data_IF_926266190936
#
_entry.id   IF_926266190936
#
_cell.length_a   1.000
_cell.length_b   1.000
_cell.length_c   1.000
_cell.angle_alpha   90.00
_cell.angle_beta   90.00
_cell.angle_gamma   90.00
#
_symmetry.space_group_name_H-M   'P 1'
#
loop_
_entity.id
_entity.type
_entity.pdbx_description
1 polymer ?
#
# COMPACT_ATOMS: atom_id res chain seq x y z
N UNK A 1 -22.46 2.77 -10.78
CA UNK A 1 -21.88 2.10 -11.97
C UNK A 1 -20.50 1.94 -11.26
N UNK A 2 -19.25 0.37 -11.51
CA UNK A 2 -17.99 0.60 -11.67
C UNK A 2 -18.04 1.27 -12.85
N UNK A 3 -16.49 2.09 -13.05
CA UNK A 3 -15.61 2.39 -13.83
C UNK A 3 -14.19 1.68 -13.54
N UNK A 4 -13.50 0.81 -14.81
CA UNK A 4 -11.87 0.69 -14.99
C UNK A 4 -11.55 1.32 -15.73
N UNK A 5 -10.43 1.87 -15.03
CA UNK A 5 -9.14 2.64 -15.58
C UNK A 5 -7.91 1.75 -15.95
N UNK A 6 -7.27 1.85 -16.93
CA UNK A 6 -6.06 0.93 -17.16
C UNK A 6 -4.84 1.70 -16.99
N UNK A 7 -5.38 2.87 -16.82
CA UNK A 7 -3.58 3.89 -16.60
C UNK A 7 -3.77 4.36 -15.07
N UNK A 8 -2.91 5.15 -15.05
CA UNK A 8 -3.12 5.79 -13.54
C UNK A 8 -4.66 7.00 -13.37
N UNK A 9 -4.70 7.09 -12.57
CA UNK A 9 -6.17 8.26 -12.08
C UNK A 9 -5.62 8.73 -11.37
N UNK A 10 -6.24 9.83 -10.94
CA UNK A 10 -6.27 11.24 -9.90
C UNK A 10 -7.48 11.14 -9.23
N UNK A 11 -7.25 11.06 -7.74
CA UNK A 11 -8.68 11.54 -6.78
C UNK A 11 -8.68 12.35 -6.65
N UNK A 12 -10.03 13.72 -7.24
CA UNK A 12 -9.89 14.53 -6.66
C UNK A 12 -11.23 15.20 -5.70
N UNK A 13 -10.85 15.36 -4.51
CA UNK A 13 -11.83 15.94 -3.15
C UNK A 13 -11.95 14.39 -2.30
N UNK A 14 -11.60 13.77 -2.88
CA UNK A 14 -11.84 12.49 -2.51
C UNK A 14 -13.36 11.79 -3.09
N UNK A 15 -13.63 12.30 -3.77
CA UNK A 15 -14.90 11.89 -4.49
C UNK A 15 -14.91 11.70 -6.31
N UNK A 16 -13.94 12.50 -6.79
CA UNK A 16 -13.96 12.23 -8.23
C UNK A 16 -12.16 11.86 -8.90
N UNK A 17 -12.85 11.11 -10.21
CA UNK A 17 -11.58 10.45 -10.39
C UNK A 17 -11.62 10.98 -12.19
N UNK A 18 -10.20 11.54 -11.89
CA UNK A 18 -9.80 11.67 -13.08
C UNK A 18 -8.91 11.14 -14.08
N UNK A 19 -9.00 10.46 -15.32
CA UNK A 19 -7.79 9.50 -16.25
C UNK A 19 -6.95 10.70 -15.88
N UNK A 20 -5.50 9.76 -15.71
CA UNK A 20 -3.89 10.27 -16.21
C UNK A 20 -4.03 10.31 -17.46
N UNK A 21 -4.52 11.42 -18.36
CA UNK A 21 -4.68 11.89 -19.82
C UNK A 21 -3.99 13.40 -19.88
N UNK A 22 -3.66 13.74 -21.29
CA UNK A 22 -2.93 15.01 -21.23
C UNK A 22 -3.48 16.08 -21.14
N UNK A 23 -5.45 16.05 -20.88
CA UNK A 23 -6.23 16.92 -20.42
C UNK A 23 -6.23 16.88 -18.79
N UNK A 24 -5.72 16.21 -18.11
CA UNK A 24 -6.20 15.98 -16.57
C UNK A 24 -5.84 16.93 -16.07
N UNK A 25 -4.81 17.81 -16.40
CA UNK A 25 -4.40 18.79 -15.36
C UNK A 25 -5.99 19.85 -15.80
N UNK A 26 -5.99 20.34 -16.53
CA UNK A 26 -7.34 20.97 -16.96
C UNK A 26 -8.29 20.64 -16.33
N UNK A 27 -8.92 19.56 -15.94
CA UNK A 27 -9.67 19.35 -15.50
C UNK A 27 -9.32 18.93 -14.36
N UNK A 28 -8.61 18.84 -13.30
CA UNK A 28 -8.43 19.00 -11.65
C UNK A 28 -8.31 20.21 -12.06
N UNK A 29 -7.95 21.53 -12.35
CA UNK A 29 -7.72 22.84 -12.04
C UNK A 29 -9.24 22.99 -12.12
N UNK A 30 -9.90 22.96 -13.23
CA UNK A 30 -11.73 23.51 -13.22
C UNK A 30 -12.08 23.02 -12.33
N UNK A 31 -12.05 21.72 -11.52
CA UNK A 31 -12.73 21.05 -10.55
C UNK A 31 -12.04 21.95 -8.95
N UNK A 32 -10.71 21.55 -8.67
CA UNK A 32 -10.16 22.52 -7.13
C UNK A 32 -9.52 23.84 -7.68
N UNK A 33 -9.38 24.30 -9.11
CA UNK A 33 -8.72 25.80 -8.73
C UNK A 33 -7.66 25.46 -8.60
N UNK A 34 -6.86 24.91 -8.24
CA UNK A 34 -5.21 24.07 -8.14
C UNK A 34 -4.42 23.38 -9.30
N UNK A 35 -3.49 24.04 -9.64
CA UNK A 35 -2.37 23.59 -10.37
C UNK A 35 -1.68 22.72 -9.79
N UNK A 36 -1.68 21.23 -9.93
CA UNK A 36 -0.66 20.01 -9.09
C UNK A 36 -0.21 19.27 -10.12
N UNK A 37 1.21 18.81 -9.99
CA UNK A 37 1.88 18.42 -11.12
C UNK A 37 1.91 16.64 -10.66
N UNK A 38 1.79 15.87 -11.77
CA UNK A 38 1.62 14.42 -11.33
C UNK A 38 2.72 14.19 -10.42
N UNK A 39 3.81 14.50 -10.53
CA UNK A 39 4.87 14.35 -9.27
C UNK A 39 4.35 14.61 -8.05
N UNK A 40 3.87 15.54 -7.82
CA UNK A 40 3.05 16.16 -6.32
C UNK A 40 2.37 15.19 -6.05
N UNK A 41 1.34 14.96 -7.20
CA UNK A 41 0.30 14.11 -6.87
C UNK A 41 0.21 12.82 -6.55
N UNK A 42 1.13 12.43 -6.79
CA UNK A 42 1.77 11.14 -6.74
C UNK A 42 2.45 10.95 -4.73
N UNK A 43 3.47 11.90 -4.27
CA UNK A 43 3.41 12.32 -2.99
C UNK A 43 2.42 12.13 -2.06
N UNK A 44 1.47 12.66 -2.48
CA UNK A 44 0.17 12.88 -2.04
C UNK A 44 -0.67 11.66 -1.66
N UNK A 45 -0.29 10.61 -2.25
CA UNK A 45 -1.29 9.18 -2.18
C UNK A 45 -1.03 8.41 -0.89
N UNK A 46 -1.97 7.64 -0.22
CA UNK A 46 -1.91 6.74 1.10
C UNK A 46 -0.59 6.00 1.02
N UNK A 47 -0.58 4.92 -0.13
CA UNK A 47 0.63 4.37 -0.38
C UNK A 47 2.12 5.48 -0.19
N UNK A 48 2.07 6.40 -0.68
CA UNK A 48 3.59 6.94 -0.78
C UNK A 48 3.76 7.26 0.73
N UNK A 49 3.24 7.68 1.25
CA UNK A 49 3.22 8.68 2.90
C UNK A 49 3.49 6.86 3.37
N UNK A 50 2.99 6.00 3.45
CA UNK A 50 3.30 4.93 4.12
C UNK A 50 4.73 4.12 4.10
N UNK A 51 4.83 4.13 2.50
CA UNK A 51 6.02 3.79 2.43
C UNK A 51 7.11 4.84 3.17
N UNK A 52 7.14 5.88 2.86
CA UNK A 52 8.17 6.95 3.59
C UNK A 52 8.45 6.91 4.84
N UNK A 53 7.19 6.60 5.42
CA UNK A 53 7.39 6.24 6.96
C UNK A 53 7.62 5.33 7.13
N UNK A 54 7.96 3.67 6.79
CA UNK A 54 8.73 2.66 6.61
C UNK A 54 9.57 2.39 6.15
N UNK A 55 9.99 3.52 4.96
CA UNK A 55 11.55 3.72 4.56
C UNK A 55 12.85 3.87 5.35
N UNK A 56 13.82 2.83 5.69
CA UNK A 56 14.92 3.45 6.58
C UNK A 56 15.75 3.43 5.58
N UNK A 57 15.56 3.44 4.09
CA UNK A 57 17.28 3.52 3.10
C UNK A 57 17.68 4.88 2.92
N UNK A 58 16.26 5.96 3.37
CA UNK A 58 16.64 7.57 2.76
C UNK A 58 16.24 8.05 1.68
N UNK A 59 16.08 6.93 0.33
CA UNK A 59 15.96 6.98 -0.82
C UNK A 59 14.63 6.52 -1.47
N UNK A 60 13.81 7.34 -1.80
CA UNK A 60 11.97 6.49 -2.20
C UNK A 60 12.48 5.73 -3.33
N UNK A 61 13.50 5.80 -4.45
CA UNK A 61 13.79 5.04 -5.74
C UNK A 61 13.80 3.50 -5.20
N UNK A 62 14.76 3.70 -4.24
CA UNK A 62 14.92 2.35 -3.39
C UNK A 62 14.77 2.15 -2.07
N UNK A 63 13.86 1.53 -1.81
CA UNK A 63 13.61 1.24 -0.52
C UNK A 63 13.32 -0.05 0.25
N UNK A 64 13.87 0.40 1.82
CA UNK A 64 14.03 -0.87 2.77
C UNK A 64 13.02 -0.43 4.05
N UNK A 65 12.36 -1.42 3.12
CA UNK A 65 10.82 -1.02 4.63
C UNK A 65 11.32 -1.71 5.70
N UNK A 66 10.71 -1.30 6.97
CA UNK A 66 10.49 -2.04 8.19
C UNK A 66 8.83 -1.93 8.71
N UNK A 67 8.87 -3.42 8.31
CA UNK A 67 7.24 -3.68 8.82
C UNK A 67 7.30 -3.23 10.46
N UNK A 68 6.10 -2.82 11.00
CA UNK A 68 5.58 -2.79 11.96
C UNK A 68 4.75 -4.34 13.02
N UNK A 69 3.99 -4.74 11.94
CA UNK A 69 3.59 -5.84 12.28
C UNK A 69 3.11 -7.66 11.09
N UNK A 70 3.20 -8.47 11.60
CA UNK A 70 3.03 -9.59 10.74
C UNK A 70 1.82 -10.57 11.35
N UNK A 71 1.32 -10.71 9.69
CA UNK A 71 0.12 -11.12 10.04
C UNK A 71 -0.24 -12.63 9.01
N UNK A 72 -0.91 -13.20 9.87
CA UNK A 72 -1.54 -14.71 8.93
C UNK A 72 -2.54 -15.14 9.29
N UNK A 73 -2.80 -16.13 8.38
CA UNK A 73 -4.15 -16.65 8.62
C UNK A 73 -3.95 -18.02 8.74
N UNK A 74 -4.56 -18.54 9.44
CA UNK A 74 -4.78 -20.19 10.30
C UNK A 74 -4.41 -21.25 9.32
N UNK A 75 -4.78 -21.14 8.10
CA UNK A 75 -4.12 -22.36 7.04
C UNK A 75 -2.48 -22.08 6.78
N UNK A 76 -2.17 -21.07 6.31
CA UNK A 76 -0.52 -21.04 5.99
C UNK A 76 0.46 -21.39 7.70
N UNK A 77 -0.41 -21.13 8.70
CA UNK A 77 0.30 -20.70 10.56
C UNK A 77 1.73 -21.88 10.11
N UNK A 78 0.86 -23.22 9.65
CA UNK A 78 2.24 -24.27 9.84
C UNK A 78 3.01 -23.81 9.37
N UNK A 79 3.19 -24.07 8.02
CA UNK A 79 4.35 -23.58 6.81
C UNK A 79 5.10 -22.51 6.83
N UNK A 80 4.44 -21.46 7.60
CA UNK A 80 5.36 -20.41 7.91
C UNK A 80 5.94 -20.42 9.70
N UNK A 81 5.65 -21.42 10.20
CA UNK A 81 6.56 -21.62 11.47
C UNK A 81 7.49 -22.96 11.32
N UNK A 82 6.97 -23.84 10.83
CA UNK A 82 7.90 -25.01 9.73
C UNK A 82 9.23 -24.42 9.30
N UNK A 83 8.68 -23.13 8.53
CA UNK A 83 9.78 -22.71 7.97
C UNK A 83 10.78 -21.89 8.55
N UNK A 84 10.47 -20.99 9.44
CA UNK A 84 10.86 -20.16 10.32
C UNK A 84 11.94 -20.75 11.50
N UNK A 85 11.35 -21.92 11.71
CA UNK A 85 12.01 -23.21 12.93
C UNK A 85 13.54 -23.56 11.54
N UNK A 86 12.85 -24.28 10.57
CA UNK A 86 14.29 -24.56 9.95
C UNK A 86 14.99 -23.17 9.34
N UNK A 87 14.81 -22.48 9.31
CA UNK A 87 15.54 -21.07 9.25
C UNK A 87 16.74 -20.52 10.46
N UNK A 88 16.18 -21.31 11.25
CA UNK A 88 17.10 -20.86 12.54
C UNK A 88 16.36 -19.43 13.37
N UNK A 89 15.03 -19.33 13.35
CA UNK A 89 14.65 -18.52 14.01
C UNK A 89 13.97 -18.44 14.93
N UNK A 90 13.95 -17.84 16.12
CA UNK A 90 13.80 -18.37 17.45
C UNK A 90 12.42 -17.59 18.18
N UNK A 91 12.63 -16.29 17.21
CA UNK A 91 11.26 -14.91 17.54
C UNK A 91 11.22 -14.20 16.44
N UNK A 92 9.90 -13.77 16.07
CA UNK A 92 9.77 -12.92 15.51
C UNK A 92 10.00 -11.38 15.35
N UNK A 93 10.99 -10.99 14.64
CA UNK A 93 11.67 -9.37 15.29
C UNK A 93 10.69 -8.12 15.09
N UNK A 94 9.47 -8.64 15.08
CA UNK A 94 7.98 -7.87 15.28
C UNK A 94 6.72 -8.20 15.45
N UNK A 95 5.99 -7.64 16.10
CA UNK A 95 4.84 -8.32 16.55
C UNK A 95 3.94 -9.04 15.55
N UNK A 96 3.38 -10.88 15.79
CA UNK A 96 2.71 -11.62 15.34
C UNK A 96 1.57 -11.85 15.38
N UNK A 97 0.13 -11.85 14.72
CA UNK A 97 -1.15 -11.79 14.92
C UNK A 97 -1.49 -13.17 14.12
N UNK A 98 -1.87 -13.96 14.74
CA UNK A 98 -2.33 -15.20 13.77
C UNK A 98 -3.93 -14.86 13.99
N UNK A 99 -4.73 -14.44 12.70
CA UNK A 99 -6.25 -14.53 12.00
C UNK A 99 -6.72 -16.25 12.37
N UNK A 100 -8.01 -16.07 12.61
CA UNK A 100 -9.17 -17.40 12.21
C UNK A 100 -10.09 -16.83 11.47
N UNK A 101 -9.07 -16.99 10.38
CA UNK A 101 -10.95 -16.63 8.89
C UNK A 101 -11.14 -17.49 7.87
N UNK A 102 -11.18 -18.56 8.50
CA UNK A 102 -11.71 -19.89 7.98
C UNK A 102 -12.47 -20.96 8.88
N UNK A 103 -13.38 -22.06 8.03
CA UNK A 103 -13.58 -22.62 9.03
C UNK A 103 -13.07 -23.80 10.02
N UNK A 104 -11.73 -23.23 10.74
CA UNK A 104 -11.47 -24.08 11.07
C UNK A 104 -11.60 -24.38 12.46
N UNK A 105 -12.53 -24.15 13.04
CA UNK A 105 -13.00 -23.63 14.63
C UNK A 105 -14.58 -24.68 14.26
N UNK A 106 -14.94 -25.37 13.30
CA UNK A 106 -16.31 -26.06 12.94
C UNK A 106 -16.00 -27.62 13.35
#
# INVERSE_FOLDING_TARGET
MIQLTQGGAYLVNGTDIVADTPEAAREIQAKTGITISKEEAAKNTMAYGILREHNTSGNMDKLKIRFDKLTSHDITFVGIIQTARASGLQKFPMPYVLTNCHNSLC
#
